data_IF_724527327001
#
_entry.id   IF_724527327001
#
_cell.length_a   1.000
_cell.length_b   1.000
_cell.length_c   1.000
_cell.angle_alpha   90.00
_cell.angle_beta   90.00
_cell.angle_gamma   90.00
#
_symmetry.space_group_name_H-M   'P 1'
#
loop_
_entity.id
_entity.type
_entity.pdbx_description
1 polymer ?
#
# COMPACT_ATOMS: atom_id res chain seq x y z
N UNK A 1 -4.18 5.27 -56.40
CA UNK A 1 -3.05 6.58 -55.89
C UNK A 1 -3.19 7.05 -54.71
N UNK A 2 -4.45 6.86 -54.18
CA UNK A 2 -4.99 7.43 -52.53
C UNK A 2 -4.67 6.40 -51.46
N UNK A 3 -4.30 5.10 -52.25
CA UNK A 3 -3.94 3.90 -50.96
C UNK A 3 -2.57 4.05 -50.66
N UNK A 4 -1.58 4.72 -52.07
CA UNK A 4 -0.04 4.81 -51.97
C UNK A 4 0.05 5.73 -50.67
N UNK A 5 -1.05 6.86 -50.88
CA UNK A 5 -0.20 7.88 -49.73
C UNK A 5 -0.48 7.66 -48.13
N UNK A 6 -1.35 6.68 -48.18
CA UNK A 6 -1.66 6.51 -46.83
C UNK A 6 -0.72 5.82 -46.27
N UNK A 7 0.01 4.64 -46.99
CA UNK A 7 1.22 3.72 -46.71
C UNK A 7 2.49 4.67 -46.30
N UNK A 8 2.75 5.86 -47.02
CA UNK A 8 3.87 6.41 -46.67
C UNK A 8 3.80 7.68 -45.44
N UNK A 9 2.86 7.59 -44.61
CA UNK A 9 2.35 8.42 -43.78
C UNK A 9 2.69 7.63 -42.61
N UNK A 10 2.56 6.53 -42.63
CA UNK A 10 2.88 5.50 -41.21
C UNK A 10 4.81 5.75 -41.04
N UNK A 11 5.47 5.71 -41.50
CA UNK A 11 6.83 5.78 -41.62
C UNK A 11 8.01 6.06 -40.74
N UNK A 12 7.47 7.08 -39.96
CA UNK A 12 7.70 8.51 -39.30
C UNK A 12 7.58 8.45 -38.12
N UNK A 13 7.53 7.93 -37.19
CA UNK A 13 7.67 8.13 -36.03
C UNK A 13 8.75 6.82 -34.94
N UNK A 14 9.92 7.07 -35.26
CA UNK A 14 10.58 5.98 -34.05
C UNK A 14 12.13 7.01 -34.54
N UNK A 15 11.79 8.61 -33.42
CA UNK A 15 12.84 9.19 -32.66
C UNK A 15 12.99 8.45 -31.35
N UNK A 16 13.94 7.68 -31.03
CA UNK A 16 14.82 6.90 -29.91
C UNK A 16 15.18 8.48 -29.17
N UNK A 17 14.65 8.73 -28.35
CA UNK A 17 15.00 8.94 -27.11
C UNK A 17 16.12 8.54 -26.14
N UNK A 18 17.73 8.65 -26.82
CA UNK A 18 18.90 8.20 -25.87
C UNK A 18 18.80 8.81 -25.20
N UNK A 19 18.46 9.27 -23.88
CA UNK A 19 18.79 10.00 -22.73
C UNK A 19 19.99 9.60 -21.86
N UNK A 20 21.21 10.02 -22.06
CA UNK A 20 22.36 9.94 -21.30
C UNK A 20 22.29 10.68 -20.29
N UNK A 21 22.03 9.62 -19.16
CA UNK A 21 21.96 10.13 -17.83
C UNK A 21 23.60 9.86 -17.37
N UNK A 22 24.45 11.35 -17.21
CA UNK A 22 25.15 11.47 -16.70
C UNK A 22 24.95 10.89 -15.12
N UNK A 23 25.57 9.63 -14.69
CA UNK A 23 25.79 9.47 -13.00
C UNK A 23 27.29 10.54 -12.55
N UNK A 24 26.27 11.77 -11.84
CA UNK A 24 27.25 12.61 -11.10
C UNK A 24 27.68 11.45 -9.99
N UNK A 25 29.35 11.37 -9.74
CA UNK A 25 29.73 10.47 -8.37
C UNK A 25 29.25 11.75 -7.38
N UNK A 26 28.34 11.18 -6.74
CA UNK A 26 28.37 12.02 -4.72
C UNK A 26 29.14 11.50 -4.03
N UNK A 27 29.93 12.58 -4.09
CA UNK A 27 31.33 12.24 -2.97
C UNK A 27 30.70 11.44 -2.05
N UNK A 28 31.33 10.67 -1.18
CA UNK A 28 30.86 10.23 0.07
C UNK A 28 31.71 10.47 0.90
N UNK A 29 31.17 11.60 2.27
CA UNK A 29 31.76 12.41 2.89
C UNK A 29 31.88 11.07 4.36
N UNK A 30 33.03 10.83 4.25
CA UNK A 30 33.00 9.57 5.68
C UNK A 30 33.45 10.40 7.25
N UNK A 31 31.99 10.58 7.79
CA UNK A 31 31.99 11.18 8.99
C UNK A 31 32.39 10.14 10.17
N UNK A 32 33.75 9.39 10.06
CA UNK A 32 34.72 8.89 10.82
C UNK A 32 35.23 10.02 12.17
N UNK A 33 34.26 10.69 13.14
CA UNK A 33 35.02 11.30 14.48
C UNK A 33 33.95 11.01 15.46
N UNK A 34 34.52 10.57 16.33
CA UNK A 34 33.53 10.51 17.73
C UNK A 34 33.73 11.48 18.15
N UNK A 35 33.29 12.45 19.23
CA UNK A 35 33.24 12.57 20.16
C UNK A 35 31.73 12.95 21.40
N UNK A 36 32.34 12.40 22.40
CA UNK A 36 30.95 12.17 23.22
C UNK A 36 31.30 13.55 24.03
N UNK A 37 30.52 14.53 24.37
CA UNK A 37 29.82 15.34 25.64
C UNK A 37 29.66 16.76 24.94
N UNK A 38 27.69 16.59 25.13
CA UNK A 38 27.13 17.70 25.83
C UNK A 38 25.81 17.70 25.82
N UNK A 39 25.47 17.16 27.23
CA UNK A 39 23.68 17.87 27.66
C UNK A 39 23.59 18.93 27.27
N UNK A 40 22.64 18.96 26.28
CA UNK A 40 21.89 20.24 25.92
C UNK A 40 20.47 19.29 26.01
N UNK A 41 19.89 19.53 26.71
CA UNK A 41 18.28 19.53 26.89
C UNK A 41 17.44 19.86 25.92
N UNK A 42 17.10 19.75 24.62
CA UNK A 42 16.25 20.59 23.75
C UNK A 42 14.87 19.54 23.54
N UNK A 43 14.13 20.25 24.20
CA UNK A 43 12.61 20.15 24.13
C UNK A 43 12.22 19.86 23.19
N UNK A 44 12.13 18.98 22.25
CA UNK A 44 11.37 19.31 20.94
C UNK A 44 9.96 18.87 20.94
N UNK A 45 9.48 20.11 21.10
CA UNK A 45 8.13 20.66 20.64
C UNK A 45 7.88 20.01 19.45
N UNK A 46 6.91 19.02 20.37
CA UNK A 46 5.41 18.33 19.31
C UNK A 46 5.73 19.07 18.20
N UNK A 47 6.13 18.50 17.10
CA UNK A 47 5.98 18.90 15.44
C UNK A 47 4.49 18.30 15.24
N UNK A 48 3.29 19.27 15.39
CA UNK A 48 2.24 18.55 14.69
C UNK A 48 2.19 18.17 13.65
N UNK A 49 2.76 17.21 13.12
CA UNK A 49 3.10 16.44 12.00
C UNK A 49 1.56 16.07 11.10
N UNK A 50 1.12 17.08 10.99
CA UNK A 50 0.09 17.15 10.10
C UNK A 50 0.54 16.57 8.58
N UNK A 51 0.62 15.30 8.55
CA UNK A 51 0.70 14.29 7.41
C UNK A 51 1.99 13.50 6.84
N UNK A 52 2.29 13.16 8.23
CA UNK A 52 3.45 11.88 8.37
C UNK A 52 2.67 10.71 9.46
N UNK A 53 1.79 9.91 8.02
CA UNK A 53 1.31 8.53 9.36
C UNK A 53 1.97 7.95 10.06
N UNK A 54 2.78 8.02 11.05
CA UNK A 54 3.16 7.11 12.33
C UNK A 54 2.54 5.65 12.30
N UNK A 55 2.91 4.98 11.27
CA UNK A 55 2.71 3.64 11.17
C UNK A 55 3.19 3.37 12.43
N UNK A 56 2.33 3.48 13.87
CA UNK A 56 1.79 2.36 15.17
C UNK A 56 0.87 3.39 15.97
N UNK A 57 -0.43 3.05 15.09
CA UNK A 57 -2.33 3.24 15.81
C UNK A 57 -2.68 3.12 14.98
N UNK A 58 -3.04 1.98 15.66
CA UNK A 58 -4.38 1.25 15.24
C UNK A 58 -5.84 2.65 15.44
N UNK A 59 -5.94 3.33 13.96
CA UNK A 59 -7.43 3.66 14.48
C UNK A 59 -8.30 3.04 14.47
N UNK A 60 -9.06 3.25 15.52
CA UNK A 60 -10.19 2.66 15.71
C UNK A 60 -11.21 2.37 14.50
N UNK A 61 -11.04 1.24 14.30
CA UNK A 61 -12.51 0.86 13.13
C UNK A 61 -13.79 1.04 13.84
N UNK A 62 -14.72 0.66 13.12
CA UNK A 62 -16.28 0.58 14.36
C UNK A 62 -16.04 -0.51 15.25
N UNK A 63 -16.87 0.14 16.33
CA UNK A 63 -16.39 -0.44 17.27
C UNK A 63 -17.28 -1.73 17.38
N UNK A 64 -16.21 -3.04 18.10
CA UNK A 64 -17.13 -4.08 17.96
C UNK A 64 -16.64 -4.99 16.75
N UNK A 65 -16.17 -4.43 15.54
CA UNK A 65 -16.41 -5.26 14.47
C UNK A 65 -15.02 -5.31 14.34
N UNK A 66 -14.68 -6.99 13.41
CA UNK A 66 -13.47 -6.95 13.40
C UNK A 66 -12.50 -6.29 12.19
N UNK A 67 -11.17 -6.10 12.27
CA UNK A 67 -10.37 -5.40 11.54
C UNK A 67 -9.84 -6.45 10.43
N UNK A 68 -9.64 -7.77 10.60
CA UNK A 68 -9.54 -8.76 9.52
C UNK A 68 -10.73 -9.89 9.10
N UNK A 69 -10.32 -9.72 7.73
CA UNK A 69 -11.29 -10.76 6.66
C UNK A 69 -10.31 -11.43 6.60
N UNK A 70 -10.11 -12.79 6.76
CA UNK A 70 -9.68 -14.40 6.35
C UNK A 70 -9.89 -14.67 4.83
N UNK A 71 -9.36 -15.23 4.35
CA UNK A 71 -9.57 -15.67 3.11
C UNK A 71 -8.92 -17.49 2.48
N UNK A 72 -9.99 -17.90 1.67
CA UNK A 72 -9.15 -19.83 2.04
C UNK A 72 -7.93 -19.97 1.27
N UNK A 73 -7.04 -21.00 1.40
CA UNK A 73 -6.02 -21.21 1.01
C UNK A 73 -5.98 -20.53 -0.62
N UNK A 74 -4.84 -20.11 -0.93
CA UNK A 74 -4.63 -19.61 -2.61
C UNK A 74 -5.71 -19.04 -3.33
N UNK A 75 -6.58 -18.05 -2.55
CA UNK A 75 -7.84 -17.48 -2.61
C UNK A 75 -7.46 -15.86 -2.28
N UNK A 76 -8.28 -15.02 -2.92
CA UNK A 76 -7.75 -13.33 -3.07
C UNK A 76 -10.06 -13.27 -3.29
N UNK A 77 -10.68 -14.19 -2.76
CA UNK A 77 -12.23 -14.18 -3.18
C UNK A 77 -12.73 -13.73 -1.31
N UNK A 78 -13.33 -12.49 -1.79
CA UNK A 78 -13.94 -12.25 0.12
C UNK A 78 -14.86 -13.46 -0.21
N UNK A 79 -15.17 -13.88 1.63
CA UNK A 79 -16.18 -14.66 1.62
C UNK A 79 -17.35 -13.87 2.08
N UNK A 80 -18.69 -14.55 1.99
CA UNK A 80 -19.85 -13.61 1.92
C UNK A 80 -20.35 -13.53 4.09
N UNK A 81 -19.50 -14.11 4.76
CA UNK A 81 -19.38 -14.12 6.58
C UNK A 81 -18.55 -12.85 7.06
N UNK A 82 -18.07 -12.39 5.96
CA UNK A 82 -16.92 -11.27 6.10
C UNK A 82 -17.85 -10.15 5.45
N UNK A 83 -19.47 -9.98 4.77
CA UNK A 83 -20.00 -9.25 4.01
C UNK A 83 -20.56 -7.73 4.88
N UNK A 84 -20.97 -8.62 6.01
CA UNK A 84 -21.29 -7.47 7.29
C UNK A 84 -20.37 -6.42 8.11
N UNK A 85 -19.01 -7.25 8.13
CA UNK A 85 -18.24 -6.42 8.45
C UNK A 85 -17.63 -5.28 7.51
N UNK A 86 -17.73 -5.65 6.71
CA UNK A 86 -17.60 -4.77 4.79
C UNK A 86 -18.08 -3.83 5.20
N UNK A 87 -19.29 -4.03 5.08
CA UNK A 87 -20.86 -2.95 5.26
C UNK A 87 -20.60 -1.89 6.59
N UNK A 88 -20.41 -2.90 7.52
CA UNK A 88 -19.50 -1.72 8.59
C UNK A 88 -18.43 -0.57 8.45
N UNK A 89 -17.72 -1.28 8.34
CA UNK A 89 -16.40 -0.54 7.85
C UNK A 89 -16.68 0.20 6.29
N UNK A 90 -17.42 0.32 5.66
CA UNK A 90 -17.61 1.36 4.90
C UNK A 90 -18.93 2.30 5.14
N UNK A 91 -19.98 1.98 6.36
CA UNK A 91 -20.37 2.97 6.59
C UNK A 91 -19.90 3.90 7.45
N UNK A 92 -18.93 3.67 8.21
CA UNK A 92 -18.23 4.05 9.33
C UNK A 92 -16.53 4.91 8.80
N UNK A 93 -16.19 5.12 7.56
CA UNK A 93 -15.71 5.19 6.78
C UNK A 93 -16.06 6.40 5.67
N UNK A 94 -17.27 6.42 5.38
CA UNK A 94 -17.97 7.27 4.38
C UNK A 94 -18.62 8.08 5.62
N UNK A 95 -18.80 8.14 6.65
CA UNK A 95 -19.40 8.76 7.56
C UNK A 95 -18.71 10.13 8.14
N UNK A 96 -16.65 10.21 7.32
CA UNK A 96 -16.25 11.50 7.60
C UNK A 96 -15.08 11.29 6.24
N UNK A 97 -15.39 12.44 5.38
CA UNK A 97 -14.18 11.85 4.18
C UNK A 97 -13.09 12.42 4.70
N UNK A 98 -12.34 12.71 5.78
CA UNK A 98 -11.10 13.01 5.83
C UNK A 98 -10.46 11.65 6.06
N UNK A 99 -11.41 10.35 6.85
CA UNK A 99 -11.16 8.67 7.05
C UNK A 99 -10.38 8.65 6.05
N UNK A 100 -8.87 7.83 6.35
CA UNK A 100 -8.51 7.01 5.75
C UNK A 100 -8.18 5.61 6.03
N UNK A 101 -8.07 4.45 5.32
CA UNK A 101 -8.28 3.44 5.21
C UNK A 101 -7.00 2.62 4.63
N UNK A 102 -6.10 2.21 5.43
CA UNK A 102 -5.00 1.01 4.99
C UNK A 102 -5.38 -0.18 4.91
N UNK A 103 -5.46 -0.75 3.71
CA UNK A 103 -5.92 -2.37 3.55
C UNK A 103 -4.58 -3.37 3.34
N UNK A 104 -4.36 -3.65 4.24
CA UNK A 104 -3.08 -4.60 4.29
C UNK A 104 -3.39 -5.80 3.82
N UNK A 105 -2.72 -6.38 3.00
CA UNK A 105 -2.38 -8.17 2.23
C UNK A 105 -1.36 -8.91 3.04
N UNK A 106 -1.72 -9.80 3.97
CA UNK A 106 -0.97 -10.99 3.95
C UNK A 106 -0.83 -12.51 3.54
N UNK A 107 -0.05 -12.88 3.71
CA UNK A 107 0.08 -14.52 3.69
C UNK A 107 0.10 -15.07 4.19
N UNK A 108 -0.01 -16.19 4.48
CA UNK A 108 1.48 -17.68 5.70
C UNK A 108 2.69 -17.55 5.06
N UNK A 109 3.51 -18.07 5.50
CA UNK A 109 4.74 -18.16 5.28
C UNK A 109 5.40 -19.35 3.79
N UNK A 110 4.18 -19.93 3.69
CA UNK A 110 4.63 -21.08 2.75
C UNK A 110 4.14 -20.78 1.29
N UNK A 111 5.67 -20.88 0.47
CA UNK A 111 5.67 -20.51 -1.35
C UNK A 111 7.20 -19.24 -0.94
N UNK A 112 7.10 -18.72 -2.28
CA UNK A 112 8.03 -18.07 -2.96
C UNK A 112 7.66 -16.52 -2.00
N UNK A 113 8.66 -15.71 -1.77
CA UNK A 113 8.27 -14.31 -1.41
C UNK A 113 7.30 -13.66 -2.56
N UNK A 114 7.55 -13.37 -3.75
CA UNK A 114 7.13 -12.70 -4.64
C UNK A 114 5.61 -13.56 -5.17
N UNK A 115 5.54 -14.51 -5.04
CA UNK A 115 3.80 -15.07 -4.79
C UNK A 115 3.41 -14.64 -3.69
N UNK A 116 3.98 -14.35 -2.80
CA UNK A 116 2.97 -14.16 -1.25
C UNK A 116 2.67 -12.53 -1.43
N UNK A 117 3.82 -11.59 -2.01
CA UNK A 117 3.24 -10.10 -2.24
C UNK A 117 2.02 -10.22 -3.33
N UNK A 118 2.37 -10.73 -4.49
CA UNK A 118 1.43 -10.96 -5.18
C UNK A 118 -0.02 -11.18 -4.86
N UNK A 119 -0.19 -12.51 -4.25
CA UNK A 119 -1.69 -12.69 -3.77
C UNK A 119 -2.14 -12.09 -2.70
N UNK A 120 -0.85 -11.04 -1.41
CA UNK A 120 -1.50 -10.02 -0.68
C UNK A 120 -1.79 -9.03 -1.27
N UNK A 121 -1.78 -8.78 -2.20
CA UNK A 121 -1.81 -7.79 -3.42
C UNK A 121 -3.29 -7.84 -4.09
N UNK A 122 -3.36 -9.21 -4.70
CA UNK A 122 -4.85 -8.73 -4.98
C UNK A 122 -5.90 -9.30 -3.62
N UNK A 123 -5.56 -9.85 -2.35
CA UNK A 123 -6.47 -9.89 -1.16
C UNK A 123 -6.79 -8.45 -0.83
N UNK A 124 -5.92 -8.02 -0.80
CA UNK A 124 -5.89 -6.05 -0.35
C UNK A 124 -6.84 -5.44 -1.44
N UNK A 125 -6.51 -5.40 -2.53
CA UNK A 125 -7.46 -4.90 -3.52
C UNK A 125 -8.74 -5.89 -3.67
N UNK A 126 -9.22 -6.97 -3.64
CA UNK A 126 -10.34 -7.20 -3.18
C UNK A 126 -11.34 -7.09 -1.96
N UNK A 127 -10.90 -6.55 -1.05
CA UNK A 127 -11.31 -5.40 -0.09
C UNK A 127 -11.90 -4.64 -0.66
N UNK A 128 -10.75 -3.98 -1.35
CA UNK A 128 -10.76 -2.33 -1.78
C UNK A 128 -12.23 -2.24 -2.76
N UNK A 129 -11.87 -3.04 -3.60
CA UNK A 129 -13.10 -3.23 -4.52
C UNK A 129 -14.18 -3.54 -4.12
N UNK A 130 -14.72 -4.36 -2.93
CA UNK A 130 -15.70 -4.32 -2.18
C UNK A 130 -16.14 -3.50 -1.59
N UNK A 131 -15.41 -2.36 -0.61
CA UNK A 131 -15.28 -1.71 -0.38
C UNK A 131 -16.20 -0.12 -1.18
N UNK A 132 -15.44 -0.16 -2.23
CA UNK A 132 -15.83 0.91 -3.46
C UNK A 132 -17.18 0.23 -3.68
N UNK A 133 -17.67 -0.72 -3.94
CA UNK A 133 -18.71 -1.01 -4.27
C UNK A 133 -19.90 -0.70 -3.52
N UNK A 134 -19.75 -0.90 -2.07
CA UNK A 134 -20.25 -0.29 -0.88
C UNK A 134 -20.63 1.45 -0.65
N UNK A 135 -19.84 2.30 -1.94
CA UNK A 135 -19.68 3.59 -1.89
C UNK A 135 -18.49 4.56 -1.35
N UNK A 136 -17.79 3.56 -0.73
CA UNK A 136 -16.31 4.01 -0.03
C UNK A 136 -15.92 4.75 -1.26
N UNK A 137 -15.23 5.98 -1.27
CA UNK A 137 -14.30 6.72 -2.73
C UNK A 137 -12.99 5.93 -2.22
N UNK A 138 -12.25 5.93 -3.44
CA UNK A 138 -10.89 5.37 -3.98
C UNK A 138 -10.03 6.36 -3.08
N UNK A 139 -9.97 7.10 -3.28
CA UNK A 139 -9.05 8.74 -2.23
C UNK A 139 -8.82 8.20 -1.07
N UNK A 140 -10.31 7.26 -0.50
CA UNK A 140 -10.32 6.95 1.38
C UNK A 140 -8.82 6.15 1.36
N UNK A 141 -8.89 4.85 0.21
CA UNK A 141 -8.11 3.66 0.41
C UNK A 141 -7.08 3.32 -0.07
N UNK A 142 -6.27 2.70 0.69
CA UNK A 142 -4.63 1.80 0.30
C UNK A 142 -4.39 1.24 0.54
N UNK A 143 -4.16 0.24 -0.65
CA UNK A 143 -3.91 -1.29 -0.62
C UNK A 143 -2.72 -1.87 -0.69
N UNK A 144 -2.13 -2.36 0.14
CA UNK A 144 -0.74 -2.54 0.23
C UNK A 144 -0.43 -4.15 1.11
N UNK A 145 0.46 -4.75 -0.02
CA UNK A 145 0.88 -5.97 0.45
C UNK A 145 1.84 -6.17 1.04
N UNK A 146 1.55 -6.94 2.37
CA UNK A 146 3.15 -7.56 3.08
C UNK A 146 3.74 -8.74 2.66
N UNK A 147 2.83 -9.52 1.77
CA UNK A 147 2.67 -11.05 1.45
C UNK A 147 3.11 -11.68 3.02
N UNK A 148 4.23 -12.69 2.79
CA UNK A 148 4.52 -13.54 4.29
C UNK A 148 5.61 -12.65 5.09
N UNK A 149 5.70 -11.66 4.96
CA UNK A 149 7.09 -10.82 5.41
C UNK A 149 6.51 -9.82 6.33
N UNK A 150 5.07 -9.72 7.28
CA UNK A 150 3.88 -9.48 8.28
C UNK A 150 3.22 -10.16 8.22
N UNK A 151 3.41 -11.38 8.98
CA UNK A 151 2.08 -11.82 9.74
C UNK A 151 1.19 -10.91 10.02
N UNK A 152 -0.15 -11.12 9.54
CA UNK A 152 -1.56 -10.39 10.44
C UNK A 152 -1.57 -10.75 11.50
N UNK A 153 -1.16 -12.03 12.46
CA UNK A 153 -1.42 -12.70 13.77
C UNK A 153 -0.07 -13.02 13.95
N UNK A 154 0.37 -13.15 15.05
CA UNK A 154 1.46 -13.61 15.84
C UNK A 154 0.57 -14.73 16.43
N UNK A 155 1.14 -16.11 15.69
CA UNK A 155 0.56 -17.62 15.78
C UNK A 155 0.69 -18.26 14.31
N UNK A 156 1.29 -19.73 15.08
CA UNK A 156 1.31 -20.82 14.08
C UNK A 156 -0.07 -21.18 14.08
N UNK A 157 -0.70 -20.72 14.25
CA UNK A 157 -2.34 -21.57 14.11
C UNK A 157 -2.18 -22.29 13.50
N UNK A 158 -2.30 -23.77 13.32
CA UNK A 158 -2.88 -24.48 12.19
C UNK A 158 -3.94 -24.87 12.35
#
# INVERSE_FOLDING_TARGET
MKKLLQILLMAAIVTGCASNVKLNDVPVEDRSGANPNTAASSSVSSLDARGIGTMSGTKPGPAGVSNVVYFDYDSYTVKSEFQSVLEAHARFIKADNTRRANIEGHTDERGGSEYNIALGQKRAEAVRRALNALGVADGQMEAVSYGKEKPAMSGNDE
#
